data_IF_122114532108
#
_entry.id   IF_122114532108
#
_cell.length_a   1.000
_cell.length_b   1.000
_cell.length_c   1.000
_cell.angle_alpha   90.00
_cell.angle_beta   90.00
_cell.angle_gamma   90.00
#
_symmetry.space_group_name_H-M   'P 1'
#
loop_
_entity.id
_entity.type
_entity.pdbx_description
1 polymer ?
#
# COMPACT_ATOMS: atom_id res chain seq x y z
N UNK A 1 -53.97 -51.45 -27.87
CA UNK A 1 -52.42 -50.77 -27.03
C UNK A 1 -51.82 -49.78 -27.75
N UNK A 2 -52.09 -48.65 -26.88
CA UNK A 2 -51.63 -46.99 -27.91
C UNK A 2 -50.29 -46.85 -26.62
N UNK A 3 -49.90 -45.92 -27.70
CA UNK A 3 -48.52 -45.58 -26.89
C UNK A 3 -49.26 -44.38 -25.96
N UNK A 4 -47.81 -44.01 -24.79
CA UNK A 4 -47.72 -43.09 -24.30
C UNK A 4 -46.08 -41.88 -24.66
N UNK A 5 -46.06 -40.52 -24.76
CA UNK A 5 -45.02 -40.23 -25.34
C UNK A 5 -44.36 -40.08 -23.85
N UNK A 6 -42.91 -40.50 -24.20
CA UNK A 6 -41.89 -40.34 -23.06
C UNK A 6 -41.50 -38.75 -22.80
N UNK A 7 -41.56 -38.50 -21.76
CA UNK A 7 -41.21 -37.00 -21.12
C UNK A 7 -40.02 -36.59 -21.75
N UNK A 8 -39.78 -35.03 -22.26
CA UNK A 8 -38.40 -34.81 -22.23
C UNK A 8 -37.55 -34.66 -21.50
N UNK A 9 -36.75 -35.15 -21.35
CA UNK A 9 -35.44 -35.41 -20.43
C UNK A 9 -35.13 -33.56 -20.32
N UNK A 10 -34.92 -33.74 -18.53
CA UNK A 10 -34.23 -32.02 -18.23
C UNK A 10 -33.12 -31.50 -18.67
N UNK A 11 -32.67 -31.06 -19.61
CA UNK A 11 -31.44 -30.14 -19.53
C UNK A 11 -31.04 -30.35 -18.65
N UNK A 12 -29.76 -30.70 -17.82
CA UNK A 12 -28.89 -30.32 -16.70
C UNK A 12 -28.59 -28.37 -17.71
N UNK A 13 -29.61 -26.84 -16.93
CA UNK A 13 -28.92 -26.04 -16.49
C UNK A 13 -27.70 -25.82 -15.63
N UNK A 14 -26.55 -26.32 -16.96
CA UNK A 14 -25.44 -25.64 -16.45
C UNK A 14 -25.32 -24.61 -16.55
N UNK A 15 -25.30 -23.50 -15.43
CA UNK A 15 -24.82 -22.09 -15.08
C UNK A 15 -23.31 -22.48 -15.28
N UNK A 16 -22.67 -21.90 -16.86
CA UNK A 16 -21.45 -21.92 -16.77
C UNK A 16 -21.39 -21.20 -15.77
N UNK A 17 -20.49 -21.58 -15.19
CA UNK A 17 -19.64 -20.77 -13.73
C UNK A 17 -18.38 -20.44 -14.68
N UNK A 18 -18.25 -19.66 -15.71
CA UNK A 18 -17.48 -19.03 -16.75
C UNK A 18 -17.05 -17.66 -16.11
N UNK A 19 -16.62 -17.78 -14.86
CA UNK A 19 -15.75 -17.13 -14.38
C UNK A 19 -14.78 -17.69 -14.15
N UNK A 20 -13.66 -17.45 -14.80
CA UNK A 20 -12.40 -18.19 -14.26
C UNK A 20 -12.27 -17.66 -12.93
N UNK A 21 -11.72 -18.38 -12.22
CA UNK A 21 -11.25 -18.42 -10.85
C UNK A 21 -9.63 -18.00 -11.06
N UNK A 22 -9.01 -17.49 -12.00
CA UNK A 22 -7.75 -16.74 -11.94
C UNK A 22 -8.58 -15.32 -11.82
N UNK A 23 -7.63 -15.01 -10.39
CA UNK A 23 -7.97 -13.72 -9.70
C UNK A 23 -7.37 -12.55 -10.61
N UNK A 24 -7.62 -12.67 -12.08
CA UNK A 24 -7.20 -11.38 -12.58
C UNK A 24 -8.30 -10.04 -12.35
N UNK A 25 -8.28 -9.16 -12.46
CA UNK A 25 -9.15 -7.89 -12.11
C UNK A 25 -9.68 -7.31 -12.52
N UNK A 26 -10.91 -7.77 -13.04
CA UNK A 26 -12.30 -7.91 -13.84
C UNK A 26 -12.57 -6.39 -14.30
N UNK A 27 -12.09 -5.50 -13.44
CA UNK A 27 -12.02 -4.03 -13.99
C UNK A 27 -10.97 -3.65 -14.36
N UNK A 28 -10.44 -4.28 -14.38
CA UNK A 28 -8.94 -3.26 -14.89
C UNK A 28 -8.48 -1.79 -13.92
N UNK A 29 -8.52 -1.92 -13.22
CA UNK A 29 -8.65 -0.83 -11.80
C UNK A 29 -6.77 -0.42 -11.30
N UNK A 30 -6.21 -1.39 -11.58
CA UNK A 30 -4.69 -1.57 -11.44
C UNK A 30 -4.12 -0.78 -12.66
N UNK A 31 -3.21 0.03 -12.37
CA UNK A 31 -2.44 1.22 -13.45
C UNK A 31 -1.45 0.49 -14.11
N UNK A 32 -1.05 -1.23 -13.87
CA UNK A 32 -0.77 -1.46 -15.02
C UNK A 32 -0.96 -3.48 -14.56
N UNK A 33 -1.16 -3.85 -15.50
CA UNK A 33 -0.85 -5.57 -15.27
C UNK A 33 0.25 -5.71 -14.49
N UNK A 34 -0.66 -7.11 -13.73
CA UNK A 34 0.06 -7.81 -12.03
C UNK A 34 0.45 -8.93 -13.14
N UNK A 35 1.73 -9.21 -12.45
CA UNK A 35 2.37 -10.72 -12.76
C UNK A 35 1.81 -11.24 -11.74
N UNK A 36 2.18 -12.87 -11.49
CA UNK A 36 1.87 -13.95 -10.59
C UNK A 36 2.45 -13.27 -9.44
N UNK A 37 3.77 -12.94 -9.34
CA UNK A 37 4.31 -12.37 -8.20
C UNK A 37 3.65 -11.39 -7.47
N UNK A 38 3.41 -10.21 -8.36
CA UNK A 38 2.58 -8.89 -7.85
C UNK A 38 1.46 -9.53 -7.35
N UNK A 39 0.17 -10.18 -7.89
CA UNK A 39 -0.82 -10.48 -6.95
C UNK A 39 -1.13 -11.11 -6.20
N UNK A 40 0.18 -11.98 -6.22
CA UNK A 40 0.31 -12.61 -4.67
C UNK A 40 0.89 -11.68 -3.37
N UNK A 41 2.09 -10.66 -3.82
CA UNK A 41 2.25 -9.52 -2.93
C UNK A 41 1.17 -8.57 -2.70
N UNK A 42 0.47 -8.63 -3.85
CA UNK A 42 -0.63 -7.38 -3.53
C UNK A 42 -2.09 -8.63 -2.28
N UNK A 43 -2.26 -9.73 -2.80
CA UNK A 43 -2.95 -10.31 -1.58
C UNK A 43 -1.98 -10.67 -0.34
N UNK A 44 -1.05 -10.54 0.24
CA UNK A 44 -0.14 -10.58 1.01
C UNK A 44 -0.32 -9.23 1.73
N UNK A 45 0.10 -8.68 0.99
CA UNK A 45 -0.24 -6.75 1.60
C UNK A 45 -1.36 -6.57 2.00
N UNK A 46 -3.02 -6.96 1.83
CA UNK A 46 -4.22 -6.42 1.90
C UNK A 46 -4.39 -7.20 2.99
N UNK A 47 -3.85 -8.90 3.43
CA UNK A 47 -4.49 -9.89 3.75
C UNK A 47 -3.49 -10.24 5.44
N UNK A 48 -2.35 -9.43 4.70
CA UNK A 48 -1.52 -9.62 6.23
C UNK A 48 -0.45 -8.41 6.84
N UNK A 49 -0.12 -7.14 5.98
CA UNK A 49 0.58 -6.23 5.96
C UNK A 49 -0.42 -4.98 6.39
N UNK A 50 -1.51 -5.21 6.11
CA UNK A 50 -2.27 -3.88 6.41
C UNK A 50 -2.87 -4.51 8.22
N UNK A 51 -2.78 -5.07 8.08
CA UNK A 51 -3.78 -5.42 9.87
C UNK A 51 -2.44 -5.65 10.60
N UNK A 52 -1.01 -5.76 10.16
CA UNK A 52 0.04 -5.10 11.20
C UNK A 52 0.63 -3.66 11.41
N UNK A 53 -0.14 -2.82 10.39
CA UNK A 53 0.14 -1.36 10.36
C UNK A 53 -0.52 -0.87 11.52
N UNK A 54 -1.74 -1.48 12.45
CA UNK A 54 -2.34 -0.77 13.28
C UNK A 54 -1.94 0.64 13.76
N UNK A 55 -1.60 1.52 13.61
CA UNK A 55 -1.40 2.97 13.73
C UNK A 55 -2.10 3.27 15.56
N UNK A 56 -1.90 2.34 16.26
CA UNK A 56 -2.96 2.44 17.85
C UNK A 56 -4.10 2.26 17.60
N UNK A 57 -4.74 2.42 16.69
CA UNK A 57 -6.10 2.44 16.21
C UNK A 57 -6.72 0.92 16.16
N UNK A 58 -8.10 0.55 16.24
CA UNK A 58 -8.94 -0.61 16.05
C UNK A 58 -9.08 -1.26 15.66
N UNK A 59 -8.37 -2.47 15.16
CA UNK A 59 -8.10 -3.66 14.06
C UNK A 59 -9.27 -3.50 12.44
N UNK A 60 -10.35 -3.18 13.48
CA UNK A 60 -11.22 -3.41 12.10
C UNK A 60 -11.28 -1.99 11.63
N UNK A 61 -11.79 -0.72 12.26
CA UNK A 61 -11.36 0.75 11.69
C UNK A 61 -10.31 0.87 10.77
N UNK A 62 -9.26 0.57 11.02
CA UNK A 62 -8.04 0.63 10.48
C UNK A 62 -8.28 -0.10 9.43
N UNK A 63 -8.23 -1.23 9.23
CA UNK A 63 -8.68 -2.27 7.75
C UNK A 63 -9.24 -1.68 7.08
N UNK A 64 -10.52 -1.38 7.39
CA UNK A 64 -11.46 -0.68 6.93
C UNK A 64 -11.29 0.42 5.53
N UNK A 65 -10.83 1.35 6.52
CA UNK A 65 -10.02 2.55 5.95
C UNK A 65 -9.02 2.40 4.95
N UNK A 66 -7.98 1.47 5.27
CA UNK A 66 -7.20 0.97 4.14
C UNK A 66 -7.87 0.17 3.05
N UNK A 67 -8.90 -0.53 3.20
CA UNK A 67 -9.06 -1.30 2.28
C UNK A 67 -10.17 -0.35 1.18
N UNK A 68 -11.15 0.70 1.98
CA UNK A 68 -12.24 1.54 1.37
C UNK A 68 -11.12 2.74 0.45
N UNK A 69 -10.18 3.52 1.18
CA UNK A 69 -9.72 4.60 0.94
C UNK A 69 -8.03 4.49 0.47
N UNK A 70 -7.14 3.70 1.34
CA UNK A 70 -6.12 3.36 0.50
C UNK A 70 -5.63 2.67 -0.75
N UNK A 71 -6.16 1.72 -0.61
CA UNK A 71 -5.71 0.60 -1.18
C UNK A 71 -6.61 0.99 -2.84
N UNK A 72 -7.33 1.49 -2.98
CA UNK A 72 -8.20 1.55 -4.09
C UNK A 72 -7.79 3.13 -4.59
N UNK A 73 -6.84 3.69 -3.80
CA UNK A 73 -6.16 5.05 -4.00
C UNK A 73 -4.54 4.92 -5.20
N UNK A 74 -4.34 3.74 -4.06
CA UNK A 74 -2.81 3.13 -4.30
C UNK A 74 -2.63 2.15 -5.63
N UNK A 75 -3.85 1.55 -5.82
CA UNK A 75 -3.52 0.64 -7.16
C UNK A 75 -3.99 1.40 -8.61
N UNK A 76 -4.23 2.35 -8.08
CA UNK A 76 -4.28 3.62 -9.48
C UNK A 76 -3.34 4.21 -10.07
N UNK A 77 -2.76 4.23 -9.20
CA UNK A 77 -1.14 4.91 -9.48
C UNK A 77 0.20 3.97 -9.36
N UNK A 78 0.88 3.69 -10.68
CA UNK A 78 2.17 2.55 -10.62
C UNK A 78 2.85 3.03 -9.00
N UNK A 79 3.28 4.04 -8.76
CA UNK A 79 4.19 4.07 -8.08
C UNK A 79 3.91 4.12 -6.54
N UNK A 80 2.35 4.28 -6.56
CA UNK A 80 1.93 3.82 -5.02
C UNK A 80 1.51 2.40 -5.01
N UNK A 81 1.18 1.56 -6.16
CA UNK A 81 1.07 0.58 -6.22
C UNK A 81 2.82 -0.09 -6.05
N UNK A 82 3.83 0.25 -6.51
CA UNK A 82 4.81 0.10 -6.29
C UNK A 82 5.34 -0.14 -4.55
N UNK A 83 4.56 0.90 -3.95
CA UNK A 83 5.02 0.79 -2.34
C UNK A 83 4.19 -0.05 -1.75
N UNK A 84 3.37 -0.80 -1.99
CA UNK A 84 2.45 -1.66 -1.74
C UNK A 84 3.35 -2.74 -1.62
N UNK A 85 3.66 -2.91 -2.97
CA UNK A 85 4.74 -4.29 -3.37
C UNK A 85 5.98 -4.37 -2.62
N UNK A 86 6.39 -3.07 -2.30
CA UNK A 86 7.64 -2.59 -1.59
C UNK A 86 6.97 -3.56 0.34
N UNK A 87 5.91 -3.04 0.70
CA UNK A 87 5.48 -3.51 1.98
C UNK A 87 5.51 -5.28 2.25
N UNK A 88 4.71 -5.20 0.85
CA UNK A 88 4.95 -6.53 1.02
C UNK A 88 5.99 -7.71 0.91
N UNK A 89 6.98 -7.00 0.08
CA UNK A 89 8.17 -8.03 0.03
C UNK A 89 9.18 -7.55 0.87
N UNK A 90 8.86 -6.47 1.95
CA UNK A 90 9.37 -6.58 2.88
C UNK A 90 9.06 -7.85 4.33
N UNK A 91 7.72 -7.69 4.65
CA UNK A 91 7.50 -8.56 5.21
C UNK A 91 7.87 -9.64 4.98
N UNK A 92 7.70 -10.26 3.85
CA UNK A 92 8.18 -11.84 3.43
C UNK A 92 9.51 -11.92 3.34
N UNK A 93 10.54 -10.82 3.49
CA UNK A 93 11.84 -10.81 3.49
C UNK A 93 12.36 -10.91 4.27
N UNK A 94 11.24 -10.79 5.75
CA UNK A 94 12.12 -10.83 7.01
C UNK A 94 11.66 -12.09 7.54
N UNK A 95 10.16 -12.09 7.10
CA UNK A 95 9.18 -13.67 7.43
C UNK A 95 10.10 -15.25 6.66
N UNK A 96 10.89 -15.39 5.99
CA UNK A 96 11.33 -16.17 5.17
C UNK A 96 13.35 -16.29 5.56
N UNK A 97 13.56 -15.12 6.73
CA UNK A 97 15.02 -15.43 7.39
C UNK A 97 15.78 -16.80 8.04
N UNK A 98 14.59 -17.28 8.16
CA UNK A 98 15.25 -18.72 9.14
C UNK A 98 14.84 -19.78 8.32
N UNK A 99 13.83 -19.90 7.37
CA UNK A 99 13.20 -21.03 6.77
C UNK A 99 13.74 -21.09 5.30
N UNK A 100 13.77 -20.16 4.04
CA UNK A 100 14.06 -20.39 3.08
C UNK A 100 15.00 -19.14 2.40
N UNK A 101 16.21 -19.73 2.44
CA UNK A 101 17.46 -18.88 2.09
C UNK A 101 16.94 -18.40 0.23
N UNK A 102 16.57 -19.25 -0.50
CA UNK A 102 16.02 -18.62 -1.79
C UNK A 102 15.06 -17.22 -2.19
N UNK A 103 14.01 -17.82 -0.88
CA UNK A 103 12.93 -17.14 -1.33
C UNK A 103 13.33 -15.90 -0.37
N UNK A 104 13.69 -15.90 0.48
CA UNK A 104 14.35 -14.85 1.32
C UNK A 104 15.20 -13.73 0.17
N UNK A 105 15.85 -14.70 -0.61
CA UNK A 105 16.80 -13.79 -1.73
C UNK A 105 15.93 -12.67 -2.89
N UNK A 106 14.86 -13.21 -3.16
CA UNK A 106 13.85 -13.10 -4.07
C UNK A 106 13.00 -11.92 -3.29
N UNK A 107 12.89 -12.03 -1.97
CA UNK A 107 11.75 -11.13 -1.79
C UNK A 107 13.20 -9.74 -1.16
N UNK A 108 14.47 -9.78 -1.06
CA UNK A 108 15.10 -8.82 -1.13
C UNK A 108 15.11 -8.32 -1.76
N UNK A 109 15.58 -8.49 -3.47
CA UNK A 109 15.79 -8.14 -4.61
C UNK A 109 14.80 -7.72 -4.94
N UNK A 110 13.31 -7.63 -5.11
CA UNK A 110 12.56 -7.47 -5.18
C UNK A 110 12.10 -5.83 -3.71
N UNK A 111 11.91 -5.77 -3.06
CA UNK A 111 12.04 -5.08 -2.14
C UNK A 111 13.12 -3.75 -2.11
N UNK A 112 14.67 -4.55 -2.99
CA UNK A 112 15.53 -2.85 -3.24
C UNK A 112 14.74 -2.25 -4.70
N UNK A 113 14.49 -3.11 -5.37
CA UNK A 113 14.40 -3.00 -6.62
C UNK A 113 13.10 -2.04 -6.56
N UNK A 114 11.22 -2.32 -5.72
CA UNK A 114 10.54 -1.33 -5.72
C UNK A 114 11.21 0.04 -4.49
N UNK A 115 11.76 -0.52 -4.03
CA UNK A 115 12.64 0.74 -3.28
C UNK A 115 13.31 1.85 -4.01
N UNK A 116 14.11 1.36 -4.81
CA UNK A 116 14.76 2.36 -5.81
C UNK A 116 13.45 3.18 -6.67
N UNK A 117 12.49 2.06 -7.05
CA UNK A 117 11.75 2.39 -8.14
C UNK A 117 10.51 3.62 -7.42
N UNK A 118 10.67 3.56 -6.20
CA UNK A 118 9.06 4.48 -5.71
C UNK A 118 10.40 5.93 -5.45
N UNK A 119 11.62 6.07 -4.99
CA UNK A 119 12.58 7.18 -4.35
C UNK A 119 12.37 7.61 -5.87
N UNK A 120 12.67 6.62 -6.48
CA UNK A 120 12.81 7.42 -7.70
C UNK A 120 11.86 8.43 -8.46
N UNK A 121 10.48 7.69 -8.28
CA UNK A 121 9.29 8.50 -8.46
C UNK A 121 8.97 9.67 -7.99
N UNK A 122 9.23 9.51 -6.42
CA UNK A 122 9.00 10.49 -5.72
C UNK A 122 9.82 12.20 -5.87
N UNK A 123 10.80 11.37 -6.50
CA UNK A 123 12.12 12.39 -6.76
C UNK A 123 11.48 13.65 -7.56
N UNK A 124 11.15 12.48 -8.70
CA UNK A 124 10.69 12.74 -9.84
C UNK A 124 8.97 14.02 -10.07
N UNK A 125 8.36 13.14 -8.91
CA UNK A 125 6.73 13.83 -8.73
C UNK A 125 7.51 15.23 -7.83
N UNK A 126 8.35 15.32 -6.96
CA UNK A 126 8.34 16.45 -6.23
C UNK A 126 9.45 17.39 -7.56
N UNK A 127 10.11 17.10 -8.44
CA UNK A 127 10.58 18.22 -9.35
C UNK A 127 9.56 18.85 -10.31
N UNK A 128 8.73 18.03 -10.63
CA UNK A 128 7.40 17.89 -11.50
C UNK A 128 6.56 18.76 -10.62
N UNK A 129 6.17 19.10 -9.79
CA UNK A 129 4.62 19.20 -9.37
C UNK A 129 5.23 21.18 -8.50
N UNK A 130 6.36 21.36 -7.89
CA UNK A 130 6.83 22.11 -6.99
C UNK A 130 6.45 23.49 -7.65
N UNK A 131 5.34 23.77 -7.13
CA UNK A 131 5.51 24.67 -5.36
C UNK A 131 4.34 23.89 -5.31
N UNK A 132 3.39 22.99 -6.10
CA UNK A 132 2.23 22.64 -5.52
C UNK A 132 2.27 21.06 -5.92
N UNK A 133 2.34 20.37 -4.63
CA UNK A 133 2.31 19.42 -4.60
C UNK A 133 1.36 18.11 -4.44
N UNK A 134 0.85 17.75 -5.03
CA UNK A 134 0.05 16.24 -4.86
C UNK A 134 -0.38 15.42 -3.72
N UNK A 135 -1.54 15.15 -3.19
CA UNK A 135 -1.78 14.26 -1.76
C UNK A 135 -0.93 12.74 -2.91
N UNK A 136 -0.95 12.56 -3.98
CA UNK A 136 -0.12 11.37 -4.15
C UNK A 136 1.05 11.21 -4.02
N UNK A 137 1.93 12.87 -3.74
CA UNK A 137 3.27 13.00 -3.86
C UNK A 137 3.75 12.79 -2.45
N UNK A 138 2.83 13.17 -1.33
CA UNK A 138 2.42 13.57 -0.08
C UNK A 138 2.41 12.13 0.58
N UNK A 139 1.75 11.15 -0.55
CA UNK A 139 1.46 9.81 0.54
C UNK A 139 3.09 9.07 -0.25
N UNK A 140 3.51 9.12 -1.06
CA UNK A 140 4.79 8.83 -1.29
C UNK A 140 5.85 8.72 -0.35
N UNK A 141 6.00 9.70 -0.08
CA UNK A 141 6.74 10.43 1.17
C UNK A 141 6.17 9.65 2.79
N UNK A 142 5.31 9.80 2.97
CA UNK A 142 4.76 9.29 4.35
C UNK A 142 5.08 7.37 4.22
N UNK A 143 4.67 7.06 3.45
CA UNK A 143 4.60 5.34 2.73
C UNK A 143 6.13 5.05 3.36
N UNK A 144 7.08 5.96 2.50
CA UNK A 144 8.47 5.63 2.29
C UNK A 144 9.02 5.46 3.81
N UNK A 145 8.33 6.52 4.48
CA UNK A 145 8.70 7.02 6.01
C UNK A 145 8.46 5.80 6.67
N UNK A 146 7.10 5.22 6.39
CA UNK A 146 6.76 3.49 7.17
C UNK A 146 7.77 2.32 6.81
N UNK A 147 8.58 2.49 5.72
CA UNK A 147 9.36 1.61 5.13
C UNK A 147 10.26 1.62 6.12
N UNK A 148 10.76 2.88 6.17
CA UNK A 148 12.25 3.04 7.22
C UNK A 148 11.85 2.95 8.67
N UNK A 149 10.45 3.25 9.21
CA UNK A 149 10.32 2.89 10.57
C UNK A 149 9.98 1.16 10.53
N UNK A 150 9.59 0.52 9.87
CA UNK A 150 9.30 -0.96 9.40
C UNK A 150 11.00 -1.66 9.91
N UNK A 151 11.95 -1.22 9.27
CA UNK A 151 13.66 -1.43 9.12
C UNK A 151 14.13 -0.72 10.30
N UNK A 152 13.56 -0.04 10.93
CA UNK A 152 14.37 0.78 12.00
C UNK A 152 15.06 1.62 12.12
N UNK A 153 15.59 1.88 10.64
CA UNK A 153 16.42 3.22 10.00
C UNK A 153 16.32 4.56 10.20
N UNK A 154 16.28 4.70 11.98
CA UNK A 154 15.92 5.94 12.89
C UNK A 154 16.41 7.40 11.54
N UNK A 155 17.51 6.99 10.80
CA UNK A 155 18.26 8.50 10.36
C UNK A 155 17.02 9.01 8.67
N UNK A 156 17.34 7.39 7.82
CA UNK A 156 16.30 7.61 7.01
C UNK A 156 14.86 7.66 7.20
N UNK A 157 14.28 7.28 7.97
CA UNK A 157 12.82 7.80 8.60
C UNK A 157 13.09 9.19 9.14
N UNK A 158 13.59 9.68 9.79
CA UNK A 158 13.77 11.37 10.02
C UNK A 158 13.65 12.14 9.03
N UNK A 159 14.66 11.90 7.65
CA UNK A 159 14.58 12.64 6.46
C UNK A 159 13.12 12.37 6.09
N UNK A 160 12.35 11.27 5.70
CA UNK A 160 11.49 11.25 5.30
C UNK A 160 10.01 12.25 6.15
N UNK A 161 10.29 12.13 7.12
CA UNK A 161 9.18 12.65 8.16
C UNK A 161 9.60 14.11 8.08
N UNK A 162 10.67 14.83 8.20
CA UNK A 162 10.89 16.25 7.79
C UNK A 162 10.68 16.70 6.35
N UNK A 163 10.80 15.59 5.47
CA UNK A 163 10.42 16.03 4.21
C UNK A 163 8.92 16.17 3.57
N UNK A 164 8.25 15.17 4.29
CA UNK A 164 6.47 15.12 4.71
C UNK A 164 5.96 16.23 4.88
N UNK A 165 6.59 15.99 6.60
CA UNK A 165 5.89 17.85 6.97
C UNK A 165 5.93 19.06 6.12
N UNK A 166 7.54 19.36 5.44
CA UNK A 166 7.86 20.06 5.03
C UNK A 166 6.70 20.54 3.81
N UNK A 167 5.98 19.44 3.00
CA UNK A 167 5.00 19.31 1.64
C UNK A 167 4.16 19.69 2.65
N UNK A 168 3.66 19.20 3.44
CA UNK A 168 2.21 19.31 3.85
C UNK A 168 2.54 20.90 4.37
N UNK A 169 3.55 21.15 4.86
CA UNK A 169 3.37 23.04 5.32
C UNK A 169 3.53 23.35 3.82
N UNK A 170 3.79 23.22 3.11
CA UNK A 170 3.32 24.07 1.36
C UNK A 170 1.75 23.51 0.57
N UNK A 171 1.26 22.75 1.32
CA UNK A 171 -0.21 22.57 1.10
C UNK A 171 -1.38 23.33 1.96
N UNK A 172 -0.57 23.98 3.18
CA UNK A 172 -1.40 24.73 3.55
C UNK A 172 -1.65 23.96 5.21
N UNK A 173 -0.85 22.75 5.54
CA UNK A 173 -1.32 22.03 6.81
C UNK A 173 -1.98 20.73 6.67
N UNK A 174 -1.96 19.85 7.92
CA UNK A 174 -2.81 18.51 7.78
C UNK A 174 -3.71 18.07 7.36
N UNK A 175 -4.51 19.03 7.55
CA UNK A 175 -6.18 19.36 7.24
C UNK A 175 -6.21 19.08 5.61
N UNK A 176 -5.19 19.33 4.64
CA UNK A 176 -4.94 19.84 3.46
C UNK A 176 -5.25 18.02 2.64
N UNK A 177 -4.98 17.54 3.65
CA UNK A 177 -4.70 15.84 2.56
C UNK A 177 -5.86 15.36 2.78
N UNK A 178 -5.99 14.53 1.32
CA UNK A 178 -7.18 13.66 1.27
C UNK A 178 -7.34 12.49 1.97
N UNK A 179 -8.09 11.73 1.69
CA UNK A 179 -8.54 10.02 1.90
C UNK A 179 -8.82 10.40 3.10
N UNK A 180 -10.03 11.41 3.68
CA UNK A 180 -11.19 11.41 4.42
C UNK A 180 -9.72 11.19 6.31
N UNK A 181 -9.27 11.93 5.98
CA UNK A 181 -8.34 12.04 6.88
C UNK A 181 -7.45 11.02 7.68
N UNK A 182 -7.06 9.74 6.14
CA UNK A 182 -6.23 8.97 6.61
C UNK A 182 -4.83 9.45 6.44
N UNK A 183 -4.37 10.00 5.42
CA UNK A 183 -3.11 10.46 5.42
C UNK A 183 -2.98 11.36 6.32
N UNK A 184 -3.43 12.48 7.25
CA UNK A 184 -3.37 12.83 8.23
C UNK A 184 -2.48 12.11 9.20
N UNK A 185 -3.84 11.33 9.52
CA UNK A 185 -3.59 10.11 10.69
C UNK A 185 -2.34 9.53 10.42
N UNK A 186 -1.88 9.13 9.07
CA UNK A 186 -0.32 8.73 8.80
C UNK A 186 0.73 9.20 9.14
N UNK A 187 0.69 10.51 8.61
CA UNK A 187 1.59 11.43 9.25
C UNK A 187 1.95 11.47 11.02
N UNK A 188 0.22 12.22 11.61
CA UNK A 188 0.67 12.42 13.12
C UNK A 188 0.69 11.28 13.83
N UNK A 189 0.58 9.80 13.48
CA UNK A 189 1.23 8.47 13.65
C UNK A 189 2.91 8.40 13.64
N UNK A 190 3.32 8.69 12.63
CA UNK A 190 5.05 8.94 12.02
C UNK A 190 5.90 9.75 13.01
N UNK A 191 5.29 11.33 13.01
CA UNK A 191 5.81 12.48 14.15
C UNK A 191 5.55 11.99 15.51
N UNK A 192 4.29 11.08 16.03
CA UNK A 192 4.01 10.88 17.52
C UNK A 192 5.27 9.84 17.98
N UNK A 193 5.57 8.61 16.92
CA UNK A 193 6.62 7.74 16.82
C UNK A 193 8.03 8.50 16.97
N UNK A 194 8.22 9.34 15.85
CA UNK A 194 9.36 9.56 15.75
C UNK A 194 9.73 10.66 17.18
N UNK A 195 9.18 11.46 17.64
CA UNK A 195 9.05 12.08 18.92
C UNK A 195 9.44 10.89 19.90
N UNK A 196 8.64 10.21 19.91
CA UNK A 196 8.09 9.69 21.43
C UNK A 196 9.14 8.50 21.64
N UNK A 197 9.29 7.60 20.51
CA UNK A 197 9.81 6.10 20.34
C UNK A 197 11.19 6.31 20.33
N UNK A 198 11.90 6.96 19.23
CA UNK A 198 12.60 7.68 18.97
C UNK A 198 13.33 8.84 19.28
N UNK A 199 12.87 9.40 20.20
CA UNK A 199 13.57 10.60 20.80
C UNK A 199 14.07 11.71 19.48
N UNK A 200 13.69 11.57 18.32
CA UNK A 200 14.36 12.38 17.04
C UNK A 200 13.17 13.96 17.03
N UNK A 201 14.49 14.94 17.02
CA UNK A 201 13.25 16.67 16.62
C UNK A 201 12.83 16.37 15.38
N UNK A 202 11.56 16.35 15.63
CA UNK A 202 9.92 17.14 14.35
C UNK A 202 10.10 18.00 14.48
N UNK A 203 10.36 19.41 13.78
CA UNK A 203 9.39 20.74 13.87
C UNK A 203 8.07 20.01 13.02
N UNK A 204 7.23 20.72 13.54
CA UNK A 204 5.92 21.00 12.75
C UNK A 204 4.91 22.40 12.92
N UNK A 205 5.34 23.21 11.93
CA UNK A 205 4.91 24.76 11.73
C UNK A 205 3.22 24.76 11.98
N UNK A 206 2.90 23.42 12.20
CA UNK A 206 1.11 24.12 12.88
C UNK A 206 1.11 23.94 14.09
N UNK A 207 1.90 23.43 14.65
CA UNK A 207 1.70 23.32 16.49
C UNK A 207 2.00 24.46 17.23
N UNK A 208 2.02 25.76 16.43
CA UNK A 208 2.43 27.10 16.61
C UNK A 208 1.40 27.83 16.84
#
# INVERSE_FOLDING_TARGET
MGSYPGLPGRAPSGISTLLSADRRDPFLSFARGLNPIEQFLFDHYVNVVIPLMRCNESAIFFAQRMIRLWVPTAITESSLLDIILLAACRHLSIAYRQGSQGQQRIFQQLTFQYKSQSLHALRHAISAEMPMLTDSTVAKAIMLAYDELYVRDAKMLKHHVDAAVEMVTLKGGPQTLGLDGLMEHFLLNLITKTRGDLELSVRTPWEE
#
